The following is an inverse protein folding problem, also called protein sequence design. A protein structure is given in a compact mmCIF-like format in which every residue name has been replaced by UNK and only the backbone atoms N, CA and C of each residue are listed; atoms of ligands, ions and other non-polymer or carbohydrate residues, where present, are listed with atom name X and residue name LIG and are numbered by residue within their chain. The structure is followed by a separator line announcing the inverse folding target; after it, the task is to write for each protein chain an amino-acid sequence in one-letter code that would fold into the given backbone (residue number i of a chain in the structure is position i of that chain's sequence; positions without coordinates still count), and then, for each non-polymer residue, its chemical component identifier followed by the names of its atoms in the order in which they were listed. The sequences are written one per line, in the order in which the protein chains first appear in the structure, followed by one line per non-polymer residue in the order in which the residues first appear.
data_IF_196414006246
#
_entry.id   IF_196414006246
#
_cell.length_a   1.000
_cell.length_b   1.000
_cell.length_c   1.000
_cell.angle_alpha   90.00
_cell.angle_beta   90.00
_cell.angle_gamma   90.00
#
_symmetry.space_group_name_H-M   'P 1'
#
loop_
_entity.id
_entity.type
_entity.pdbx_description
1 polymer ?
#
# COMPACT_ATOMS: atom_id res chain seq x y z
N UNK A 1 -45.17 26.48 -71.66
CA UNK A 1 -45.61 25.99 -70.32
C UNK A 1 -45.39 24.46 -69.78
N UNK A 2 -44.58 24.88 -68.12
CA UNK A 2 -44.45 23.97 -67.07
C UNK A 2 -43.17 23.34 -67.12
N UNK A 3 -42.22 23.69 -66.95
CA UNK A 3 -41.21 22.50 -66.10
C UNK A 3 -42.15 21.96 -64.84
N UNK A 4 -41.44 21.00 -64.10
CA UNK A 4 -40.10 20.61 -64.04
C UNK A 4 -39.82 18.69 -63.45
N UNK A 5 -39.50 18.44 -62.55
CA UNK A 5 -37.96 18.04 -62.18
C UNK A 5 -37.60 16.38 -61.98
N UNK A 6 -36.13 16.48 -61.86
CA UNK A 6 -35.41 15.84 -60.77
C UNK A 6 -35.24 14.22 -61.27
N UNK A 7 -33.43 13.56 -61.20
CA UNK A 7 -33.16 12.52 -60.22
C UNK A 7 -31.89 12.97 -60.03
N UNK A 8 -32.03 13.22 -58.62
CA UNK A 8 -30.64 13.40 -57.72
C UNK A 8 -30.67 12.08 -57.10
N UNK A 9 -29.32 11.77 -56.72
CA UNK A 9 -29.12 10.75 -56.11
C UNK A 9 -28.87 10.89 -54.51
N UNK A 10 -29.32 10.07 -53.71
CA UNK A 10 -29.31 10.38 -52.27
C UNK A 10 -28.04 8.80 -51.59
N UNK A 11 -27.17 9.97 -51.70
CA UNK A 11 -26.35 8.91 -50.65
C UNK A 11 -26.44 9.86 -49.13
N UNK A 12 -26.93 9.03 -48.16
CA UNK A 12 -27.25 9.43 -46.72
C UNK A 12 -25.87 8.52 -46.30
N UNK A 13 -25.59 9.54 -45.59
CA UNK A 13 -24.41 9.53 -44.92
C UNK A 13 -24.35 9.47 -43.23
N UNK A 14 -24.87 8.52 -42.85
CA UNK A 14 -25.02 8.19 -41.46
C UNK A 14 -23.58 8.17 -40.51
N UNK A 15 -23.73 9.53 -40.00
CA UNK A 15 -22.88 9.70 -39.21
C UNK A 15 -23.66 9.62 -37.74
N UNK A 16 -22.80 8.02 -37.20
CA UNK A 16 -22.89 7.90 -36.11
C UNK A 16 -22.40 8.93 -34.65
N UNK A 17 -22.56 9.92 -34.76
CA UNK A 17 -22.11 10.60 -33.52
C UNK A 17 -22.49 9.31 -32.35
N UNK A 18 -21.68 8.81 -32.02
CA UNK A 18 -21.64 7.84 -30.51
C UNK A 18 -20.50 8.89 -29.48
N UNK A 19 -21.72 9.48 -28.97
CA UNK A 19 -21.54 10.56 -27.87
C UNK A 19 -21.08 9.47 -26.40
N UNK A 20 -19.84 9.41 -26.62
CA UNK A 20 -19.50 8.44 -25.33
C UNK A 20 -19.83 9.13 -24.26
N UNK A 21 -21.20 8.46 -23.50
CA UNK A 21 -21.06 9.04 -21.66
C UNK A 21 -19.93 8.64 -21.16
N UNK A 22 -19.18 9.84 -20.88
CA UNK A 22 -18.04 9.76 -20.04
C UNK A 22 -18.90 9.83 -18.45
N UNK A 23 -18.94 8.70 -18.06
CA UNK A 23 -19.52 8.20 -16.85
C UNK A 23 -18.89 9.34 -15.41
N UNK A 24 -18.83 10.28 -15.00
CA UNK A 24 -17.85 10.60 -14.02
C UNK A 24 -17.64 9.47 -13.67
N UNK A 25 -16.57 9.67 -13.23
CA UNK A 25 -15.54 8.44 -12.36
C UNK A 25 -16.24 8.85 -11.04
N UNK A 26 -16.85 8.04 -10.23
CA UNK A 26 -16.96 8.59 -8.74
C UNK A 26 -15.93 8.52 -7.78
N UNK A 27 -15.26 9.40 -7.03
CA UNK A 27 -14.46 9.52 -6.05
C UNK A 27 -14.70 8.56 -4.94
N UNK A 28 -13.45 8.21 -4.99
CA UNK A 28 -12.91 6.80 -4.10
C UNK A 28 -13.79 7.21 -2.58
N UNK A 29 -14.08 5.70 -2.05
CA UNK A 29 -14.57 6.20 -0.74
C UNK A 29 -13.70 6.79 0.28
N UNK A 30 -15.13 7.27 1.44
CA UNK A 30 -14.15 7.95 2.89
C UNK A 30 -14.75 7.16 3.81
N UNK A 31 -13.77 6.13 4.31
CA UNK A 31 -12.76 5.77 4.57
C UNK A 31 -12.56 5.23 3.32
N UNK A 32 -11.60 4.54 2.63
CA UNK A 32 -11.44 3.93 1.24
C UNK A 32 -11.85 2.64 1.51
N UNK A 33 -10.74 2.00 3.07
CA UNK A 33 -11.67 0.81 3.11
C UNK A 33 -11.73 0.33 5.23
N UNK A 34 -13.02 -0.42 5.46
CA UNK A 34 -12.83 -0.76 7.42
C UNK A 34 -12.70 -2.51 6.62
N UNK A 35 -11.87 -3.44 7.59
CA UNK A 35 -12.13 -4.35 7.88
C UNK A 35 -13.06 -4.64 8.31
N UNK A 36 -13.91 -5.43 8.22
CA UNK A 36 -15.47 -5.68 8.61
C UNK A 36 -15.28 -7.02 9.86
N UNK A 37 -14.15 -7.78 10.51
CA UNK A 37 -13.76 -8.84 10.61
C UNK A 37 -13.14 -8.26 12.36
N UNK A 38 -12.11 -7.31 12.03
CA UNK A 38 -11.68 -6.50 13.38
C UNK A 38 -11.21 -5.59 13.25
N UNK A 39 -11.70 -4.48 12.33
CA UNK A 39 -11.68 -2.85 12.18
C UNK A 39 -10.72 -2.46 12.28
N UNK A 40 -9.17 -3.30 12.20
CA UNK A 40 -7.80 -2.90 11.80
C UNK A 40 -6.88 -2.75 10.76
N UNK A 41 -7.42 -2.62 9.83
CA UNK A 41 -7.35 -2.35 8.96
C UNK A 41 -6.12 -1.34 8.50
N UNK A 42 -4.49 -1.99 8.59
CA UNK A 42 -3.40 -1.45 8.40
C UNK A 42 -2.34 -1.48 7.47
N UNK A 43 -1.03 -0.99 6.91
CA UNK A 43 -0.20 -1.39 6.02
C UNK A 43 -0.75 -1.74 5.08
N UNK A 44 -0.99 -1.23 3.86
CA UNK A 44 -2.09 -2.20 2.98
C UNK A 44 -0.76 -2.15 1.91
N UNK A 45 -1.17 -3.01 0.74
CA UNK A 45 -0.03 -3.19 -0.18
C UNK A 45 -1.21 -3.63 -1.77
N UNK A 46 -1.16 -2.89 -2.74
CA UNK A 46 -1.87 -3.02 -4.02
C UNK A 46 -1.10 -3.73 -4.91
N UNK A 47 -1.88 -4.80 -5.44
CA UNK A 47 -0.80 -5.25 -6.81
C UNK A 47 -2.47 -5.76 -7.63
N UNK A 48 -2.41 -5.68 -8.94
CA UNK A 48 -3.39 -6.15 -10.05
C UNK A 48 -2.97 -7.44 -9.95
N UNK A 49 -4.12 -8.32 -9.85
CA UNK A 49 -4.85 -9.55 -10.25
C UNK A 49 -4.97 -9.45 -11.64
N UNK A 50 -3.90 -10.22 -12.48
CA UNK A 50 -3.54 -9.82 -14.16
C UNK A 50 -4.71 -10.99 -14.28
N UNK A 51 -5.17 -12.67 -13.85
CA UNK A 51 -5.96 -13.50 -14.31
C UNK A 51 -7.12 -13.02 -13.66
N UNK A 52 -7.97 -11.90 -12.70
CA UNK A 52 -9.21 -11.83 -12.84
C UNK A 52 -9.42 -10.51 -13.08
N UNK A 53 -8.15 -9.42 -13.74
CA UNK A 53 -8.76 -8.44 -13.89
C UNK A 53 -9.25 -7.12 -13.09
N UNK A 54 -8.82 -7.57 -11.52
CA UNK A 54 -9.08 -7.29 -10.59
C UNK A 54 -7.80 -6.22 -9.85
N UNK A 55 -8.53 -4.93 -9.04
CA UNK A 55 -7.62 -4.40 -7.97
C UNK A 55 -7.60 -5.23 -6.58
N UNK A 56 -6.27 -6.19 -5.91
CA UNK A 56 -6.52 -6.22 -4.81
C UNK A 56 -5.35 -5.51 -3.79
N UNK A 57 -6.02 -5.76 -2.80
CA UNK A 57 -5.58 -5.03 -1.72
C UNK A 57 -5.16 -5.74 -0.70
N UNK A 58 -4.05 -6.43 -0.08
CA UNK A 58 -3.26 -7.11 1.11
C UNK A 58 -3.19 -5.88 2.05
N UNK A 59 -3.50 -6.09 3.31
CA UNK A 59 -3.37 -5.03 4.34
C UNK A 59 -3.13 -6.26 5.69
N UNK A 60 -2.03 -5.42 6.77
CA UNK A 60 -1.87 -5.95 8.08
C UNK A 60 -3.31 -5.42 8.86
N UNK A 61 -3.97 -7.03 9.08
CA UNK A 61 -5.21 -7.05 9.93
C UNK A 61 -4.52 -6.96 11.45
N UNK A 62 -5.60 -5.71 12.54
CA UNK A 62 -5.27 -6.24 13.86
C UNK A 62 -6.22 -6.39 14.44
N UNK A 63 -6.62 -7.15 15.47
CA UNK A 63 -7.30 -7.33 16.43
C UNK A 63 -8.06 -6.00 17.29
N UNK A 64 -8.63 -5.15 16.53
CA UNK A 64 -8.52 -3.77 17.62
C UNK A 64 -9.62 -4.12 18.23
N UNK A 65 -10.55 -5.13 18.02
CA UNK A 65 -11.80 -5.46 18.40
C UNK A 65 -10.83 -5.90 20.40
N UNK A 66 -10.11 -6.23 19.96
CA UNK A 66 -9.77 -6.97 21.25
C UNK A 66 -9.48 -6.32 22.56
N UNK A 67 -10.12 -6.29 23.52
CA UNK A 67 -9.79 -5.72 24.87
C UNK A 67 -8.73 -6.13 25.61
N UNK A 68 -7.44 -4.95 25.82
CA UNK A 68 -6.55 -5.71 26.55
C UNK A 68 -6.56 -4.72 27.99
N UNK A 69 -6.12 -5.18 29.27
CA UNK A 69 -6.22 -4.78 31.08
C UNK A 69 -5.36 -3.83 31.07
N UNK A 70 -4.35 -3.30 30.43
CA UNK A 70 -2.90 -2.59 30.27
C UNK A 70 -3.10 -1.74 28.94
N UNK A 71 -2.85 -0.50 29.24
CA UNK A 71 -2.50 0.27 27.93
C UNK A 71 -1.22 0.36 27.02
N UNK A 72 -0.38 -0.39 27.50
CA UNK A 72 1.43 -1.09 27.18
C UNK A 72 0.98 -2.29 26.48
N UNK A 73 -0.02 -3.07 26.65
CA UNK A 73 -0.62 -4.46 25.99
C UNK A 73 -1.04 -4.40 24.60
N UNK A 74 0.20 -5.06 23.71
CA UNK A 74 -0.18 -4.68 22.14
C UNK A 74 -0.50 -6.00 21.64
N UNK A 75 -0.95 -6.90 22.14
CA UNK A 75 -1.46 -7.94 21.74
C UNK A 75 -2.74 -8.43 20.44
N UNK A 76 -2.94 -6.70 20.91
CA UNK A 76 -4.08 -6.76 19.57
C UNK A 76 -3.67 -5.77 18.54
N UNK A 77 -2.14 -5.68 18.31
CA UNK A 77 -1.49 -6.23 16.93
C UNK A 77 -0.83 -7.23 16.20
N UNK A 78 -1.18 -8.34 17.05
CA UNK A 78 -0.96 -9.56 16.92
C UNK A 78 -2.00 -10.58 16.46
N UNK A 79 -1.87 -11.49 15.75
CA UNK A 79 -2.52 -12.85 15.99
C UNK A 79 -3.96 -12.69 14.93
N UNK A 80 -3.40 -12.20 13.82
CA UNK A 80 -4.00 -12.00 12.53
C UNK A 80 -3.39 -12.68 11.47
N UNK A 81 -3.80 -12.86 10.17
CA UNK A 81 -3.29 -12.86 8.83
C UNK A 81 -4.09 -12.07 8.32
N UNK A 82 -3.13 -11.86 7.27
CA UNK A 82 -3.11 -10.61 6.06
C UNK A 82 -4.61 -10.75 5.67
N UNK A 83 -5.18 -9.74 5.80
CA UNK A 83 -6.86 -9.41 5.32
C UNK A 83 -6.68 -9.11 3.70
N UNK A 84 -7.49 -9.63 3.01
CA UNK A 84 -7.54 -8.97 1.08
C UNK A 84 -9.14 -8.09 1.23
N UNK A 85 -8.73 -6.78 0.40
CA UNK A 85 -10.10 -6.55 0.19
C UNK A 85 -9.58 -6.50 -1.59
N UNK A 86 -10.81 -5.97 -2.72
CA UNK A 86 -10.82 -6.49 -3.84
C UNK A 86 -11.66 -5.08 -4.45
N UNK A 87 -11.33 -4.54 -5.57
CA UNK A 87 -11.75 -3.49 -6.63
C UNK A 87 -11.69 -3.56 -7.97
N UNK A 88 -12.80 -3.69 -8.18
CA UNK A 88 -13.32 -4.13 -9.19
C UNK A 88 -13.87 -2.78 -10.65
N UNK A 89 -13.49 -1.48 -9.64
CA UNK A 89 -14.07 -0.27 -10.56
C UNK A 89 -12.32 0.51 -10.50
N UNK A 90 -11.43 -0.01 -10.43
CA UNK A 90 -9.94 0.29 -10.33
C UNK A 90 -9.25 1.42 -9.28
N UNK A 91 -9.66 1.10 -8.29
CA UNK A 91 -9.36 1.56 -6.66
C UNK A 91 -10.51 2.30 -6.60
N UNK A 92 -11.35 2.63 -6.42
CA UNK A 92 -12.67 3.81 -6.18
C UNK A 92 -13.01 3.00 -4.98
N UNK A 93 -13.74 2.23 -5.68
CA UNK A 93 -14.19 1.08 -4.19
C UNK A 93 -13.38 -0.07 -3.91
N UNK A 94 -13.69 -0.74 -2.65
CA UNK A 94 -12.67 -2.40 -2.43
C UNK A 94 -14.07 -2.69 -1.07
N UNK A 95 -14.26 -4.09 -1.69
CA UNK A 95 -15.00 -5.40 -0.95
C UNK A 95 -13.92 -6.32 -0.26
N UNK A 96 -14.13 -6.43 1.23
CA UNK A 96 -13.84 -7.38 1.67
C UNK A 96 -13.93 -8.93 1.20
N UNK A 97 -12.83 -9.73 0.91
CA UNK A 97 -12.88 -10.92 -0.04
C UNK A 97 -12.21 -12.18 1.00
N UNK A 98 -11.45 -12.12 2.36
CA UNK A 98 -11.08 -12.85 2.69
C UNK A 98 -9.57 -12.83 3.65
N UNK A 99 -9.49 -13.49 4.26
CA UNK A 99 -7.41 -13.40 4.31
C UNK A 99 -6.60 -14.60 3.64
N UNK A 100 -5.32 -13.93 3.60
CA UNK A 100 -4.51 -14.90 2.95
C UNK A 100 -4.05 -15.94 3.18
N UNK A 101 -4.48 -16.90 2.14
CA UNK A 101 -3.95 -18.70 2.66
C UNK A 101 -2.18 -18.22 2.62
N UNK A 102 -1.48 -18.32 3.56
CA UNK A 102 -0.17 -18.34 4.00
C UNK A 102 0.03 -19.19 4.35
N UNK A 103 1.50 -20.14 3.69
CA UNK A 103 1.37 -21.89 3.96
C UNK A 103 2.73 -21.46 5.03
N UNK A 104 3.41 -20.66 5.99
CA UNK A 104 4.18 -20.94 7.16
C UNK A 104 3.39 -20.80 8.28
N UNK A 105 4.30 -21.58 9.42
CA UNK A 105 4.14 -21.10 11.04
C UNK A 105 3.49 -22.12 11.40
N UNK A 106 2.64 -21.57 12.54
CA UNK A 106 1.33 -22.17 12.75
C UNK A 106 0.42 -21.20 12.82
N UNK A 107 -1.12 -21.36 13.49
CA UNK A 107 -2.25 -20.94 13.30
C UNK A 107 -2.37 -19.15 14.06
N UNK A 108 -1.38 -19.86 15.21
CA UNK A 108 -1.38 -18.39 16.11
C UNK A 108 -0.57 -17.05 15.57
N UNK A 109 0.41 -17.10 14.40
CA UNK A 109 1.55 -16.25 13.96
C UNK A 109 0.85 -15.41 13.63
N UNK A 110 1.39 -14.07 13.71
CA UNK A 110 0.85 -12.88 13.08
C UNK A 110 1.67 -12.24 11.88
N UNK A 111 0.99 -12.26 10.43
CA UNK A 111 1.71 -11.27 9.91
C UNK A 111 1.34 -9.95 9.48
N UNK A 112 2.43 -8.99 9.01
CA UNK A 112 2.41 -7.64 8.62
C UNK A 112 2.92 -7.55 7.40
N UNK A 113 2.90 -6.47 7.57
CA UNK A 113 3.39 -5.53 5.92
C UNK A 113 3.85 -6.27 4.92
N UNK A 114 2.70 -6.57 3.76
CA UNK A 114 3.38 -7.59 3.43
C UNK A 114 3.92 -6.37 1.83
N UNK A 115 4.58 -6.72 1.13
CA UNK A 115 5.30 -5.99 -0.25
C UNK A 115 5.08 -7.31 -1.39
N UNK A 116 3.99 -7.11 -2.37
CA UNK A 116 4.25 -8.01 -3.42
C UNK A 116 4.36 -7.30 -4.65
N UNK A 117 5.09 -7.83 -5.73
CA UNK A 117 5.78 -7.64 -7.06
C UNK A 117 4.88 -8.95 -7.82
N UNK A 118 4.96 -8.35 -9.48
CA UNK A 118 4.69 -9.55 -10.13
C UNK A 118 5.74 -9.24 -11.11
N UNK A 119 6.43 -11.01 -11.28
CA UNK A 119 7.98 -10.76 -11.94
C UNK A 119 7.74 -12.22 -12.36
N UNK A 120 8.46 -12.52 -13.93
CA UNK A 120 8.75 -13.50 -14.64
C UNK A 120 7.89 -14.76 -14.36
N UNK A 121 6.37 -14.10 -14.87
CA UNK A 121 4.86 -15.13 -14.75
C UNK A 121 4.43 -15.13 -13.16
N UNK A 122 5.51 -14.37 -12.13
CA UNK A 122 4.57 -14.58 -10.91
C UNK A 122 4.58 -14.25 -10.01
N UNK A 123 3.35 -13.81 -8.82
CA UNK A 123 3.93 -13.10 -7.88
C UNK A 123 4.68 -13.55 -7.05
N UNK A 124 5.40 -12.28 -6.11
CA UNK A 124 6.21 -12.69 -5.17
C UNK A 124 5.88 -12.14 -3.74
N UNK A 125 5.74 -12.16 -3.15
CA UNK A 125 5.12 -11.31 -1.72
C UNK A 125 6.21 -11.84 -0.85
N UNK A 126 6.52 -10.55 0.07
CA UNK A 126 7.88 -10.34 1.09
C UNK A 126 6.58 -9.91 2.42
N UNK A 127 7.04 -10.76 3.01
CA UNK A 127 5.71 -10.69 4.52
C UNK A 127 6.52 -10.79 5.72
N UNK A 128 6.12 -9.89 6.48
CA UNK A 128 6.88 -9.82 8.06
C UNK A 128 6.01 -11.25 8.75
N UNK A 129 6.64 -11.69 9.73
CA UNK A 129 6.43 -13.16 10.79
C UNK A 129 6.62 -12.74 12.02
N UNK A 130 5.85 -12.44 12.59
CA UNK A 130 5.95 -12.80 14.25
C UNK A 130 5.24 -13.83 14.46
N UNK A 131 6.32 -15.14 15.52
CA UNK A 131 5.61 -16.07 15.79
C UNK A 131 4.72 -16.36 16.65
N UNK A 132 3.98 -15.61 16.82
CA UNK A 132 2.60 -15.53 18.23
C UNK A 132 2.40 -14.54 18.20
N UNK A 133 1.68 -14.23 19.42
CA UNK A 133 1.13 -13.06 20.23
C UNK A 133 2.29 -12.50 21.01
N UNK A 134 2.10 -11.50 21.19
CA UNK A 134 2.89 -10.99 22.13
C UNK A 134 2.17 -9.46 22.61
N UNK A 135 2.67 -9.24 24.00
CA UNK A 135 1.95 -8.51 25.19
C UNK A 135 2.98 -7.17 24.81
N UNK A 136 4.07 -7.06 24.34
CA UNK A 136 4.93 -5.87 24.31
C UNK A 136 5.80 -6.27 22.60
N UNK A 137 6.63 -5.22 22.48
CA UNK A 137 7.19 -5.52 21.19
C UNK A 137 8.68 -6.18 20.57
N UNK A 138 9.10 -6.79 22.41
CA UNK A 138 10.58 -7.81 22.39
C UNK A 138 10.32 -9.14 22.25
N UNK A 139 9.68 -9.15 20.87
CA UNK A 139 9.28 -10.54 20.04
C UNK A 139 10.36 -10.85 18.57
N UNK A 140 10.71 -11.93 18.58
CA UNK A 140 11.44 -12.16 16.88
C UNK A 140 10.55 -11.72 15.91
N UNK A 141 11.18 -11.32 14.61
CA UNK A 141 10.63 -11.20 13.39
C UNK A 141 11.20 -11.37 12.58
N UNK A 142 10.74 -11.53 11.53
CA UNK A 142 11.29 -12.29 9.88
C UNK A 142 10.66 -11.48 8.73
N UNK A 143 11.06 -11.63 7.62
CA UNK A 143 10.99 -11.50 6.33
C UNK A 143 10.89 -13.21 5.88
N UNK A 144 9.55 -13.36 5.41
CA UNK A 144 9.53 -14.63 4.51
C UNK A 144 9.43 -14.30 3.42
N UNK A 145 9.73 -15.19 2.26
CA UNK A 145 9.83 -14.47 0.70
C UNK A 145 8.29 -16.27 -0.02
N UNK A 146 7.10 -15.45 -0.24
CA UNK A 146 6.20 -16.21 -1.23
C UNK A 146 5.98 -16.43 -2.55
N UNK A 147 5.79 -17.10 -3.13
CA UNK A 147 5.11 -17.14 -4.61
C UNK A 147 4.02 -17.64 -4.67
N UNK A 148 3.27 -16.78 -5.50
CA UNK A 148 1.96 -17.18 -6.09
C UNK A 148 1.71 -17.38 -8.11
N UNK A 149 0.73 -18.25 -8.58
CA UNK A 149 0.40 -18.01 -9.47
C UNK A 149 -0.77 -16.78 -9.86
N UNK A 150 -1.34 -16.83 -8.74
CA UNK A 150 -3.11 -15.96 -8.70
C UNK A 150 -3.49 -15.53 -7.65
N UNK A 151 -2.54 -14.85 -6.68
CA UNK A 151 -2.79 -14.00 -5.38
C UNK A 151 -3.53 -14.86 -4.77
N UNK A 152 -3.84 -15.94 -5.00
CA UNK A 152 -4.95 -16.79 -3.85
C UNK A 152 -3.71 -17.95 -3.10
N UNK A 153 -3.29 -18.90 -3.88
CA UNK A 153 -2.33 -20.09 -3.83
C UNK A 153 -1.14 -19.68 -3.56
N UNK A 154 -0.43 -19.37 -2.61
CA UNK A 154 0.72 -19.23 -1.88
C UNK A 154 1.62 -20.29 -1.74
N UNK A 155 3.14 -20.18 -2.27
CA UNK A 155 4.15 -21.48 -1.64
C UNK A 155 5.46 -20.26 -0.86
N UNK A 156 5.48 -21.36 -0.25
CA UNK A 156 6.75 -20.60 0.95
C UNK A 156 8.04 -20.94 -0.17
N UNK A 157 8.82 -19.75 -0.26
CA UNK A 157 10.20 -20.46 -1.35
C UNK A 157 11.47 -19.54 -0.10
N UNK A 158 11.48 -19.25 0.64
CA UNK A 158 12.89 -18.80 1.92
C UNK A 158 12.40 -17.54 2.74
N UNK A 159 13.40 -16.69 3.03
CA UNK A 159 13.43 -15.80 3.65
C UNK A 159 14.75 -14.78 3.26
N UNK A 160 14.83 -13.33 3.74
CA UNK A 160 15.67 -12.51 3.55
C UNK A 160 16.45 -12.79 4.60
N UNK A 161 17.86 -13.24 4.13
CA UNK A 161 19.26 -12.90 4.78
C UNK A 161 20.00 -12.13 5.04
N UNK A 162 19.54 -11.23 4.87
CA UNK A 162 20.66 -9.73 5.25
C UNK A 162 21.28 -9.50 6.18
N UNK A 163 21.47 -10.63 7.18
CA UNK A 163 22.40 -10.37 8.19
C UNK A 163 21.88 -9.77 9.60
N UNK A 164 20.37 -9.54 9.48
CA UNK A 164 19.96 -8.82 11.13
C UNK A 164 18.58 -9.93 10.91
N UNK A 165 17.99 -10.28 12.66
CA UNK A 165 17.34 -10.67 13.12
C UNK A 165 16.19 -9.77 13.94
N UNK A 166 15.87 -9.14 12.87
CA UNK A 166 14.81 -7.93 13.42
C UNK A 166 14.65 -7.11 12.64
N UNK A 167 14.30 -7.64 11.44
CA UNK A 167 13.69 -6.34 9.73
C UNK A 167 11.90 -6.78 9.69
N UNK A 168 11.85 -5.05 9.45
CA UNK A 168 10.15 -5.69 8.63
C UNK A 168 9.97 -4.39 7.35
N UNK A 169 8.76 -4.61 7.48
CA UNK A 169 8.63 -3.57 6.36
C UNK A 169 8.94 -3.44 4.94
N UNK A 170 9.37 -4.94 4.04
CA UNK A 170 9.64 -4.80 3.00
C UNK A 170 8.99 -4.23 2.14
N UNK A 171 10.11 -3.15 1.28
CA UNK A 171 9.30 -2.70 -0.25
C UNK A 171 10.53 -3.20 -1.62
N UNK A 172 9.98 -3.50 -1.78
CA UNK A 172 10.73 -4.58 -3.42
C UNK A 172 10.45 -3.34 -4.69
N UNK A 173 11.79 -3.00 -5.38
CA UNK A 173 11.63 -1.91 -6.19
C UNK A 173 12.57 -2.72 -7.58
N UNK A 174 12.20 -2.86 -9.03
CA UNK A 174 13.18 -3.41 -9.66
C UNK A 174 14.30 -2.10 -10.24
N UNK A 175 15.67 -2.42 -10.06
CA UNK A 175 16.47 -1.18 -10.50
C UNK A 175 16.62 -1.29 -11.82
N UNK A 176 17.28 0.12 -12.43
CA UNK A 176 17.35 -0.30 -13.92
C UNK A 176 18.52 -1.19 -14.34
N UNK A 177 17.97 -1.89 -15.32
CA UNK A 177 19.15 -3.16 -15.95
C UNK A 177 18.40 -4.28 -15.44
N UNK A 178 17.43 -4.52 -14.20
CA UNK A 178 16.47 -5.72 -14.10
C UNK A 178 16.96 -6.16 -12.81
N UNK A 179 18.00 -5.73 -11.88
CA UNK A 179 18.24 -6.73 -10.25
C UNK A 179 17.13 -5.74 -9.54
N UNK A 180 16.41 -6.61 -8.22
CA UNK A 180 15.80 -5.96 -7.72
C UNK A 180 16.34 -5.68 -6.47
N UNK A 181 15.94 -4.10 -5.88
CA UNK A 181 16.15 -4.08 -4.45
C UNK A 181 15.25 -4.61 -3.40
N UNK A 182 14.97 -4.35 -2.47
CA UNK A 182 14.40 -4.43 -1.40
C UNK A 182 15.12 -3.56 -0.03
N UNK A 183 14.21 -2.42 0.49
CA UNK A 183 14.20 -1.71 1.15
C UNK A 183 13.60 -2.26 2.76
N UNK A 184 14.29 -2.18 4.05
CA UNK A 184 13.51 -2.66 4.99
C UNK A 184 13.97 -1.65 5.95
N UNK A 185 13.33 -2.08 7.27
CA UNK A 185 13.73 -1.24 8.39
C UNK A 185 14.78 -2.42 8.90
N UNK A 186 15.47 -2.21 10.00
CA UNK A 186 16.14 -2.63 10.71
C UNK A 186 16.40 -2.31 12.14
N UNK A 187 15.57 -2.58 13.05
CA UNK A 187 15.34 -2.60 14.23
C UNK A 187 16.54 -2.87 15.30
N UNK A 188 17.61 -3.45 15.11
CA UNK A 188 18.80 -3.42 15.37
C UNK A 188 20.02 -2.87 14.79
N UNK A 189 19.89 -1.75 14.24
CA UNK A 189 20.26 -0.36 14.17
C UNK A 189 19.67 0.79 14.24
N UNK A 190 18.90 0.78 15.38
CA UNK A 190 18.32 2.37 15.51
C UNK A 190 16.96 2.44 14.75
N UNK A 191 16.53 1.58 14.21
CA UNK A 191 15.63 1.43 13.38
C UNK A 191 15.67 1.94 11.75
N UNK A 192 16.89 2.06 11.74
CA UNK A 192 17.14 2.77 10.50
C UNK A 192 17.19 2.12 8.95
N UNK A 193 16.77 2.42 7.91
CA UNK A 193 16.29 2.02 6.51
C UNK A 193 17.65 1.09 6.35
N UNK A 194 17.28 0.01 5.76
CA UNK A 194 18.53 -0.72 4.89
C UNK A 194 17.90 -0.98 3.65
N UNK A 195 19.11 -1.74 2.89
CA UNK A 195 18.35 -2.52 1.41
C UNK A 195 19.58 -3.64 1.29
N UNK A 196 18.54 -4.35 0.46
CA UNK A 196 19.34 -6.00 -0.13
C UNK A 196 19.12 -5.48 -1.51
N UNK A 197 19.96 -6.56 -2.02
CA UNK A 197 19.67 -6.48 -3.87
C UNK A 197 19.92 -7.82 -3.48
N UNK A 198 19.65 -8.25 -5.17
CA UNK A 198 19.12 -9.30 -5.65
C UNK A 198 19.13 -9.85 -7.25
N UNK A 199 19.59 -10.53 -7.95
CA UNK A 199 18.99 -10.95 -9.23
C UNK A 199 18.19 -11.86 -9.84
N UNK A 200 17.25 -12.67 -8.52
CA UNK A 200 16.41 -13.78 -8.93
C UNK A 200 15.44 -13.43 -7.31
N UNK A 201 15.99 -12.58 -6.39
CA UNK A 201 14.46 -12.46 -5.54
C UNK A 201 14.85 -13.62 -4.98
N UNK A 202 15.63 -14.53 -4.34
CA UNK A 202 15.84 -15.52 -3.89
C UNK A 202 17.13 -15.19 -3.15
N UNK A 203 18.39 -14.96 -3.56
CA UNK A 203 19.40 -14.67 -2.91
C UNK A 203 19.88 -13.31 -3.02
N UNK A 204 20.05 -12.84 -1.49
CA UNK A 204 20.10 -10.80 -0.98
C UNK A 204 21.54 -10.79 -0.71
N UNK A 205 21.90 -10.29 -0.94
CA UNK A 205 23.30 -9.56 -0.32
C UNK A 205 23.03 -8.76 0.99
N UNK A 206 24.05 -9.28 1.70
CA UNK A 206 24.38 -8.31 2.89
C UNK A 206 23.35 -7.06 2.67
N UNK A 207 23.01 -6.69 3.85
CA UNK A 207 22.12 -5.47 4.24
C UNK A 207 23.01 -4.47 4.24
N UNK A 208 23.30 -3.11 3.84
CA UNK A 208 23.89 -1.98 3.73
C UNK A 208 22.36 -0.77 3.95
N UNK A 209 23.06 0.08 5.23
CA UNK A 209 22.26 1.52 5.32
C UNK A 209 22.07 2.09 4.31
N UNK A 210 20.91 2.84 4.32
CA UNK A 210 20.56 3.70 3.17
C UNK A 210 19.62 4.79 3.94
N UNK A 211 18.85 5.51 4.83
CA UNK A 211 18.36 5.91 5.46
C UNK A 211 18.77 6.33 7.50
N UNK A 212 19.38 6.94 7.32
CA UNK A 212 20.32 7.15 8.84
C UNK A 212 19.99 8.12 9.32
N UNK A 213 19.41 9.34 8.78
CA UNK A 213 19.56 10.54 9.15
C UNK A 213 18.32 10.63 10.26
N UNK A 214 17.44 9.55 10.21
CA UNK A 214 16.35 9.35 11.44
C UNK A 214 15.94 8.00 11.59
N UNK A 215 15.48 7.32 12.35
CA UNK A 215 14.78 6.14 13.05
C UNK A 215 13.46 6.05 12.19
N UNK A 216 12.98 5.96 11.20
CA UNK A 216 11.57 5.37 10.77
C UNK A 216 11.23 3.89 10.46
N UNK A 217 10.09 3.50 9.89
CA UNK A 217 9.93 2.30 8.91
C UNK A 217 9.37 2.48 7.70
N UNK A 218 8.40 1.42 7.04
CA UNK A 218 7.37 0.89 6.09
C UNK A 218 7.98 2.25 4.77
N UNK A 219 9.42 2.10 4.04
CA UNK A 219 9.64 2.46 2.95
C UNK A 219 8.52 2.23 1.84
N UNK A 220 7.99 2.94 1.16
CA UNK A 220 7.85 2.63 -0.53
C UNK A 220 8.64 3.33 -1.39
N UNK A 221 9.09 2.48 -2.19
CA UNK A 221 10.05 2.94 -3.56
C UNK A 221 9.18 3.13 -4.66
N UNK A 222 8.99 3.93 -5.27
CA UNK A 222 8.59 4.21 -6.70
C UNK A 222 9.08 4.96 -7.42
N UNK A 223 8.31 4.83 -8.83
CA UNK A 223 9.35 6.17 -9.72
C UNK A 223 7.61 7.32 -10.37
N UNK A 224 8.07 8.26 -10.06
CA UNK A 224 7.20 9.09 -11.00
C UNK A 224 7.48 10.40 -11.18
N UNK A 225 7.17 11.14 -12.20
CA UNK A 225 7.63 12.54 -13.01
C UNK A 225 9.47 13.04 -12.96
N UNK A 226 9.81 11.56 -13.49
CA UNK A 226 11.06 11.14 -14.06
C UNK A 226 12.50 11.05 -12.67
N UNK A 227 11.75 10.84 -11.55
CA UNK A 227 12.23 10.50 -10.14
C UNK A 227 12.04 9.29 -9.33
N UNK A 228 12.78 8.73 -8.46
CA UNK A 228 12.37 7.91 -7.84
C UNK A 228 11.99 8.73 -6.07
N UNK A 229 11.35 8.12 -5.84
CA UNK A 229 10.59 8.50 -4.69
C UNK A 229 10.54 7.57 -3.69
N UNK A 230 10.88 8.00 -2.35
CA UNK A 230 10.34 6.76 -1.25
C UNK A 230 10.12 7.45 -0.13
N UNK A 231 8.83 7.05 0.18
CA UNK A 231 8.15 7.43 1.51
C UNK A 231 8.66 6.42 2.77
N UNK A 232 8.45 7.03 3.76
CA UNK A 232 8.99 6.66 4.70
C UNK A 232 7.99 6.78 6.55
N UNK A 233 7.50 5.73 6.74
CA UNK A 233 6.74 6.31 8.27
C UNK A 233 7.96 6.66 9.59
N UNK A 234 8.06 7.80 9.79
CA UNK A 234 9.31 7.96 11.00
C UNK A 234 7.94 8.38 11.95
N UNK A 235 6.50 7.53 12.22
CA UNK A 235 5.92 8.00 13.18
C UNK A 235 5.32 9.65 13.44
N UNK A 236 5.18 9.99 12.42
CA UNK A 236 5.44 11.65 12.48
C UNK A 236 4.58 12.20 11.36
N UNK A 237 3.48 11.79 10.68
CA UNK A 237 3.61 11.40 9.00
C UNK A 237 4.50 11.04 8.61
N UNK A 238 4.43 11.32 7.02
CA UNK A 238 5.28 10.48 6.28
C UNK A 238 6.30 11.02 5.27
N UNK A 239 7.37 10.68 5.59
CA UNK A 239 8.87 11.50 5.54
C UNK A 239 8.82 10.94 3.73
N UNK A 240 9.44 12.10 2.84
CA UNK A 240 9.77 11.84 1.35
C UNK A 240 11.04 11.90 0.95
N UNK A 241 11.58 11.42 0.46
CA UNK A 241 12.54 11.24 -0.12
C UNK A 241 12.99 11.43 -2.10
N UNK A 242 13.99 12.14 -1.84
CA UNK A 242 13.65 11.72 -3.85
C UNK A 242 15.43 11.43 -4.26
N UNK A 243 15.15 10.73 -4.76
CA UNK A 243 16.24 9.95 -5.48
C UNK A 243 16.58 10.04 -7.16
N UNK A 244 17.73 10.10 -8.02
CA UNK A 244 18.18 10.63 -9.51
C UNK A 244 18.49 8.77 -9.63
N UNK A 245 19.16 7.70 -8.93
CA UNK A 245 19.80 7.03 -9.30
C UNK A 245 19.61 5.67 -8.23
N UNK A 246 18.69 5.77 -6.88
CA UNK A 246 18.17 5.01 -5.92
C UNK A 246 19.08 4.48 -4.83
N UNK A 247 20.43 5.07 -4.80
CA UNK A 247 21.75 5.22 -3.79
C UNK A 247 21.79 6.00 -3.22
N UNK A 248 21.80 7.54 -3.64
CA UNK A 248 21.65 8.81 -2.64
C UNK A 248 20.11 9.39 -2.51
N UNK A 249 19.71 9.66 -1.22
CA UNK A 249 18.38 9.93 -1.24
C UNK A 249 18.65 11.71 -0.35
N UNK A 250 17.75 12.49 -1.01
CA UNK A 250 17.47 13.65 -0.42
C UNK A 250 16.46 13.75 0.38
N UNK A 251 16.17 14.18 1.64
CA UNK A 251 14.98 14.16 2.22
C UNK A 251 14.36 15.73 1.92
N UNK A 252 12.88 15.41 1.92
CA UNK A 252 12.25 16.95 1.74
C UNK A 252 12.23 17.13 3.18
N UNK A 253 12.17 18.85 3.49
CA UNK A 253 11.66 18.38 4.71
C UNK A 253 10.59 18.94 5.77
N UNK A 254 9.62 18.91 5.07
CA UNK A 254 8.16 18.84 5.89
C UNK A 254 7.53 17.22 5.21
N UNK A 255 7.33 16.92 6.28
CA UNK A 255 6.51 15.27 6.11
C UNK A 255 4.87 15.58 5.36
N UNK A 256 4.51 14.28 4.63
CA UNK A 256 2.97 14.31 4.25
C UNK A 256 2.08 13.57 5.00
N UNK A 257 1.52 13.58 5.04
CA UNK A 257 0.05 13.71 6.52
C UNK A 257 0.33 13.83 7.57
N UNK A 258 1.40 14.44 7.97
CA UNK A 258 1.50 14.86 9.54
C UNK A 258 0.27 15.38 9.85
N UNK A 259 -0.27 16.33 9.11
CA UNK A 259 -1.72 16.94 9.88
C UNK A 259 -2.32 16.84 9.88
N UNK A 260 -3.61 16.29 10.84
CA UNK A 260 -4.93 15.79 10.68
C UNK A 260 -6.16 16.17 9.74
N UNK A 261 -6.52 15.53 8.70
CA UNK A 261 -7.49 16.33 7.56
C UNK A 261 -8.89 16.78 8.70
N UNK A 262 -9.98 17.08 7.86
CA UNK A 262 -11.18 17.55 8.67
C UNK A 262 -12.05 16.61 8.27
N UNK A 263 -12.20 15.47 7.46
CA UNK A 263 -12.86 14.69 7.29
C UNK A 263 -12.97 13.44 8.46
N UNK A 264 -14.26 12.81 8.49
CA UNK A 264 -14.03 11.62 9.43
C UNK A 264 -13.52 10.72 8.81
N UNK A 265 -13.20 10.29 10.37
CA UNK A 265 -11.78 8.85 10.08
C UNK A 265 -10.55 9.22 9.69
N UNK A 266 -10.29 10.37 9.19
CA UNK A 266 -9.20 10.75 8.53
C UNK A 266 -8.43 12.18 9.18
N UNK A 267 -8.37 12.20 10.77
CA UNK A 267 -8.22 13.33 11.67
C UNK A 267 -6.95 13.37 12.36
N UNK A 268 -6.15 12.20 12.04
CA UNK A 268 -5.11 11.79 12.55
C UNK A 268 -3.96 11.72 11.56
N UNK A 269 -2.49 11.63 12.14
CA UNK A 269 -1.92 11.77 11.07
C UNK A 269 -1.90 10.25 10.05
N UNK A 270 -1.46 10.03 8.63
CA UNK A 270 -1.00 9.42 8.36
C UNK A 270 0.15 8.27 8.32
N UNK A 271 -0.13 6.85 8.61
CA UNK A 271 0.92 5.74 8.73
C UNK A 271 0.97 4.84 7.69
N UNK A 272 2.12 4.30 7.62
CA UNK A 272 2.12 3.40 6.74
C UNK A 272 2.16 3.02 4.83
N UNK A 273 2.42 3.72 3.84
CA UNK A 273 2.02 3.40 2.53
C UNK A 273 2.26 2.79 1.38
N UNK A 274 0.91 2.33 0.81
CA UNK A 274 1.52 1.91 -0.58
C UNK A 274 1.28 3.23 -1.80
N UNK A 275 2.09 3.10 -3.07
CA UNK A 275 2.11 4.04 -3.56
C UNK A 275 1.81 3.39 -5.16
N UNK A 276 0.51 3.94 -5.64
CA UNK A 276 0.60 3.12 -7.08
C UNK A 276 0.40 4.55 -8.47
N UNK A 277 1.63 4.33 -9.15
CA UNK A 277 1.14 5.45 -10.50
C UNK A 277 1.27 4.10 -11.38
N UNK A 278 -0.29 5.50 -12.20
CA UNK A 278 -0.53 5.13 -13.18
C UNK A 278 -0.90 6.40 -14.56
N UNK A 279 -0.64 6.68 -15.41
CA UNK A 279 -1.17 7.32 -16.54
C UNK A 279 -0.44 8.97 -15.76
N UNK A 280 0.71 8.93 -15.32
CA UNK A 280 1.15 9.89 -14.94
C UNK A 280 0.87 10.72 -13.10
N UNK A 281 -0.33 9.73 -12.93
CA UNK A 281 -0.91 9.96 -11.49
C UNK A 281 0.10 8.94 -10.52
N UNK A 282 -0.17 10.17 -9.31
CA UNK A 282 0.41 8.75 -8.22
C UNK A 282 -0.68 8.62 -6.84
N UNK A 283 -1.19 7.50 -7.07
CA UNK A 283 -1.72 7.74 -5.34
C UNK A 283 -1.83 6.93 -4.56
N UNK A 284 -1.86 7.86 -3.29
CA UNK A 284 -1.39 7.06 -2.18
C UNK A 284 -2.29 6.45 -1.15
N UNK A 285 -1.84 5.49 -0.74
CA UNK A 285 -2.98 4.63 0.51
C UNK A 285 -2.53 4.04 1.25
N UNK A 286 -3.10 4.80 2.72
CA UNK A 286 -2.15 5.17 3.77
C UNK A 286 -3.39 4.59 4.90
N UNK A 287 -2.74 4.28 6.29
CA UNK A 287 -3.99 4.02 7.05
C UNK A 287 -3.74 5.27 8.33
N UNK A 288 -5.18 5.04 8.95
CA UNK A 288 -5.18 6.04 10.06
C UNK A 288 -5.81 5.73 11.41
N UNK A 289 -5.03 5.69 12.57
CA UNK A 289 -6.07 5.68 13.86
C UNK A 289 -7.40 6.25 14.01
N UNK A 290 -8.14 5.81 14.34
CA UNK A 290 -9.21 6.81 15.07
C UNK A 290 -8.87 7.12 16.29
N UNK A 291 -9.55 8.52 16.54
CA UNK A 291 -8.70 9.28 17.84
C UNK A 291 -10.21 10.56 17.72
N UNK A 292 -10.44 10.73 18.96
CA UNK A 292 -11.29 11.82 19.35
C UNK A 292 -12.48 11.69 18.98
N UNK A 293 -13.29 12.78 17.84
CA UNK A 293 -14.74 12.85 17.46
C UNK A 293 -14.44 11.46 16.25
N UNK A 294 -13.85 10.79 15.70
CA UNK A 294 -14.14 9.18 15.20
C UNK A 294 -14.06 8.14 15.81
N UNK A 295 -13.87 8.18 17.73
CA UNK A 295 -14.04 7.15 18.25
C UNK A 295 -16.05 6.71 18.42
N UNK A 296 -15.91 5.75 18.54
CA UNK A 296 -17.44 4.95 18.53
C UNK A 296 -17.52 4.95 20.05
N UNK A 297 -18.34 5.51 20.90
CA UNK A 297 -18.20 5.09 22.32
C UNK A 297 -18.90 3.50 22.49
N UNK A 298 -19.56 3.61 21.78
CA UNK A 298 -20.22 2.13 21.62
C UNK A 298 -19.17 0.56 21.56
N UNK A 299 -18.04 0.63 20.78
CA UNK A 299 -16.89 0.09 20.56
C UNK A 299 -15.84 0.25 21.73
N UNK A 300 -15.74 -1.38 21.84
CA UNK A 300 -14.58 -1.39 22.98
C UNK A 300 -13.31 -0.98 22.24
N UNK A 301 -12.19 -0.37 22.79
CA UNK A 301 -10.79 -0.13 22.29
C UNK A 301 -10.95 0.67 20.83
N UNK A 302 -12.35 1.77 20.98
CA UNK A 302 -12.40 2.55 19.85
C UNK A 302 -10.95 3.13 19.34
N UNK A 303 -10.18 3.62 19.98
CA UNK A 303 -8.85 3.98 19.67
C UNK A 303 -8.24 3.15 19.00
N UNK A 304 -8.00 1.88 18.95
CA UNK A 304 -7.18 0.85 18.40
C UNK A 304 -8.01 0.69 16.60
N UNK A 305 -8.70 0.99 16.75
CA UNK A 305 -9.55 0.82 15.16
C UNK A 305 -8.45 1.85 13.87
N UNK A 306 -8.62 0.62 13.02
CA UNK A 306 -7.93 1.54 11.63
C UNK A 306 -8.33 1.66 10.24
N UNK A 307 -8.52 2.42 9.53
CA UNK A 307 -9.00 2.72 8.38
C UNK A 307 -8.13 2.95 7.20
N UNK A 308 -8.02 2.34 5.98
CA UNK A 308 -7.37 2.66 4.98
C UNK A 308 -7.86 3.89 4.37
N UNK A 309 -6.95 4.97 3.60
CA UNK A 309 -7.57 6.30 3.67
C UNK A 309 -6.56 6.20 2.02
N UNK A 310 -6.93 7.09 0.93
CA UNK A 310 -6.67 7.57 -0.36
C UNK A 310 -6.15 9.16 -0.58
N UNK A 311 -5.55 9.02 -0.98
CA UNK A 311 -4.75 10.72 -1.49
C UNK A 311 -4.08 10.76 -2.99
N UNK A 312 -4.23 11.73 -3.75
CA UNK A 312 -3.62 11.87 -5.01
C UNK A 312 -2.48 12.91 -4.49
N UNK A 313 -1.12 12.34 -4.81
CA UNK A 313 0.47 13.04 -4.30
C UNK A 313 0.41 13.99 -5.85
N UNK A 314 0.50 15.43 -4.90
CA UNK A 314 0.99 16.04 -6.39
C UNK A 314 2.87 16.71 -6.19
N UNK A 315 2.83 17.07 -7.16
CA UNK A 315 4.25 17.93 -7.51
C UNK A 315 4.48 19.31 -7.59
N UNK A 316 4.57 20.29 -6.46
CA UNK A 316 4.74 21.47 -6.63
C UNK A 316 5.97 22.15 -5.74
N UNK A 317 6.49 22.87 -6.35
CA UNK A 317 8.03 23.31 -6.27
C UNK A 317 8.60 22.46 -6.40
N UNK A 318 8.68 21.37 -6.96
CA UNK A 318 9.67 19.85 -6.70
C UNK A 318 9.75 19.42 -5.37
N UNK A 319 8.28 19.46 -4.53
CA UNK A 319 8.13 19.15 -3.25
C UNK A 319 6.91 18.03 -3.17
N UNK A 320 7.03 17.08 -2.74
CA UNK A 320 5.41 16.14 -2.81
C UNK A 320 4.57 16.49 -1.80
N UNK A 321 3.23 16.53 -2.55
CA UNK A 321 2.27 16.97 -1.29
C UNK A 321 1.13 16.20 -1.59
N UNK A 322 -0.05 16.18 -0.68
CA UNK A 322 -1.17 15.65 -0.51
C UNK A 322 -2.17 16.54 0.02
N UNK A 323 -3.38 16.76 -0.83
CA UNK A 323 -4.20 17.70 0.06
C UNK A 323 -5.54 16.47 0.16
N UNK A 324 -5.73 15.66 1.61
CA UNK A 324 -5.84 14.12 1.92
C UNK A 324 -7.81 14.97 2.01
N UNK A 325 -8.12 15.87 2.09
CA UNK A 325 -9.24 16.75 1.99
C UNK A 325 -10.24 16.51 0.75
N UNK A 326 -9.23 16.76 -0.04
CA UNK A 326 -9.47 17.04 -2.02
C UNK A 326 -10.36 15.26 -2.05
N UNK A 327 -11.86 15.55 -2.81
CA UNK A 327 -11.47 13.89 -3.05
C UNK A 327 -11.04 13.45 -4.51
N UNK A 328 -10.50 12.42 -3.73
CA UNK A 328 -9.36 11.73 -5.01
C UNK A 328 -10.05 10.84 -6.01
N UNK A 329 -10.08 10.66 -7.14
CA UNK A 329 -10.95 9.94 -8.39
C UNK A 329 -9.92 8.32 -8.84
N UNK A 330 -9.43 8.26 -7.99
CA UNK A 330 -8.71 6.91 -8.47
C UNK A 330 -9.04 5.95 -9.46
N UNK A 331 -7.85 5.89 -10.56
CA UNK A 331 -7.68 5.29 -11.70
C UNK A 331 -6.47 4.47 -11.30
N UNK A 332 -6.49 2.94 -11.02
CA UNK A 332 -5.28 2.35 -11.11
C UNK A 332 -4.95 1.55 -12.43
N UNK A 333 -6.00 1.87 -12.93
CA UNK A 333 -5.82 1.09 -14.65
C UNK A 333 -5.46 -0.52 -14.93
N UNK A 334 -5.20 -1.21 -15.68
CA UNK A 334 -4.47 -2.27 -15.89
C UNK A 334 -3.16 -2.78 -15.86
N UNK A 335 -2.58 -3.60 -15.78
CA UNK A 335 -1.22 -3.82 -15.43
C UNK A 335 -0.92 -5.28 -16.52
#
# INVERSE_FOLDING_TARGET
MNRPPFLRALLLAMLLLSTGLMQAQQPAAKPLFRDPVHDGAADPTLIYNRAKHEWWMFYTNRRADLATGDPKDVAWVHGTRIGIAVSKDRGASWTYRGEAAIPYGTPDYTHWAPDIVFWQGKYHMFLVIVPGTFKDWNAPREIIHLTSPDLEHWSYLGKIDSGSDRIIDPSLFQLPGGPWRVWYKDERDHSHLYSSDSTDLVHWSKGVPVITDRSSEAPKVFRWKDQYWMITDPWRGLGVYSSKDLEHWTHQPENILQAPGTLPTDRTEGHHCDVVVHDGHAYIFYFTHQKGADLDPKLPHSEDRTVIQAGELELVDGKVVVDRDKPVHVDLGTQ
#
